data_IF_599666168844
#
_entry.id   IF_599666168844
#
_cell.length_a   1.000
_cell.length_b   1.000
_cell.length_c   1.000
_cell.angle_alpha   90.00
_cell.angle_beta   90.00
_cell.angle_gamma   90.00
#
_symmetry.space_group_name_H-M   'P 1'
#
loop_
_entity.id
_entity.type
_entity.pdbx_description
1 polymer ?
#
# COMPACT_ATOMS: atom_id res chain seq x y z
N UNK A 1 12.76 4.12 -2.49
CA UNK A 1 13.42 4.78 -1.83
C UNK A 1 13.01 6.47 -2.36
N UNK A 2 12.51 7.37 -1.58
CA UNK A 2 11.56 8.56 -1.84
C UNK A 2 12.66 9.66 -1.21
N UNK A 3 13.24 10.20 -2.04
CA UNK A 3 14.63 11.14 -1.18
C UNK A 3 14.11 12.12 -1.15
N UNK A 4 13.48 12.69 -1.31
CA UNK A 4 12.75 13.93 -1.04
C UNK A 4 11.68 14.05 -0.28
N UNK A 5 10.71 12.87 0.24
CA UNK A 5 9.72 12.85 0.59
C UNK A 5 9.23 12.74 2.11
N UNK A 6 8.53 13.46 2.97
CA UNK A 6 8.71 13.57 4.00
C UNK A 6 7.99 12.01 4.48
N UNK A 7 7.93 11.70 5.60
CA UNK A 7 7.23 10.83 6.39
C UNK A 7 6.17 10.86 6.53
N UNK A 8 6.06 12.46 7.32
CA UNK A 8 4.44 12.51 7.35
C UNK A 8 3.60 12.39 6.07
N UNK A 9 4.23 13.20 5.21
CA UNK A 9 3.57 12.72 3.28
C UNK A 9 2.95 12.15 2.82
N UNK A 10 4.43 10.86 3.26
CA UNK A 10 3.83 9.51 2.84
C UNK A 10 2.96 8.82 3.62
N UNK A 11 2.64 9.25 4.47
CA UNK A 11 1.72 8.40 5.31
C UNK A 11 0.11 9.11 5.01
N UNK A 12 0.48 10.38 4.86
CA UNK A 12 -1.34 10.69 3.96
C UNK A 12 -1.54 10.11 2.87
N UNK A 13 -0.43 9.61 2.19
CA UNK A 13 -0.67 8.56 0.83
C UNK A 13 -1.02 6.89 1.04
N UNK A 14 -0.33 6.94 2.00
CA UNK A 14 -0.72 5.17 2.50
C UNK A 14 -1.50 4.86 3.52
N UNK A 15 -1.84 5.55 4.77
CA UNK A 15 -2.30 5.56 6.03
C UNK A 15 -3.92 6.13 5.65
N UNK A 16 -4.64 6.83 4.63
CA UNK A 16 -6.10 6.62 4.87
C UNK A 16 -6.55 6.41 3.43
N UNK A 17 -7.47 6.00 3.32
CA UNK A 17 -8.68 6.27 2.22
C UNK A 17 -8.41 7.04 1.28
N UNK A 18 -8.39 8.52 1.65
CA UNK A 18 -8.17 9.38 0.26
C UNK A 18 -6.55 9.13 -0.24
N UNK A 19 -5.86 8.91 0.64
CA UNK A 19 -4.46 8.82 -0.42
C UNK A 19 -3.94 7.47 -0.66
N UNK A 20 -5.00 6.37 -0.11
CA UNK A 20 -4.44 4.99 -1.27
C UNK A 20 -5.37 5.03 -2.28
N UNK A 21 -7.03 6.17 -2.29
CA UNK A 21 -7.48 6.63 -3.30
C UNK A 21 -7.06 7.19 -4.63
N UNK A 22 -5.73 7.93 -4.24
CA UNK A 22 -4.64 8.84 -5.16
C UNK A 22 -4.48 7.82 -6.30
N UNK A 23 -3.54 5.99 -5.80
CA UNK A 23 -2.27 5.95 -6.31
C UNK A 23 -2.39 4.22 -6.50
N UNK A 24 -3.53 3.91 -5.51
CA UNK A 24 -3.15 1.98 -5.05
C UNK A 24 -4.77 1.74 -5.36
N UNK A 25 -5.71 2.61 -5.68
CA UNK A 25 -6.85 1.75 -6.27
C UNK A 25 -7.71 3.50 -6.86
N UNK A 26 -8.75 3.06 -7.93
CA UNK A 26 -9.67 4.52 -8.73
C UNK A 26 -10.22 5.00 -7.56
N UNK A 27 -10.68 3.94 -6.37
CA UNK A 27 -11.43 4.78 -5.43
C UNK A 27 -11.42 3.93 -3.99
N UNK A 28 -11.60 4.70 -2.92
CA UNK A 28 -11.66 3.31 -1.69
C UNK A 28 -12.71 4.15 -0.85
N UNK A 29 -13.19 3.25 -0.24
CA UNK A 29 -14.08 3.42 0.87
C UNK A 29 -14.06 2.35 2.17
N UNK A 30 -14.28 3.15 3.46
CA UNK A 30 -13.97 2.50 4.58
C UNK A 30 -15.15 2.66 5.39
N UNK A 31 -15.55 1.58 6.17
CA UNK A 31 -16.18 0.90 7.48
C UNK A 31 -15.64 0.63 8.15
N UNK A 32 -15.08 1.45 9.22
CA UNK A 32 -14.51 1.37 10.26
C UNK A 32 -13.16 0.17 10.11
N UNK A 33 -12.55 -0.68 10.21
CA UNK A 33 -11.47 -1.61 9.37
C UNK A 33 -11.57 -2.31 8.42
N UNK A 34 -12.68 -2.45 7.99
CA UNK A 34 -13.08 -2.93 6.34
C UNK A 34 -13.05 -1.93 5.27
N UNK A 35 -11.98 -2.27 4.47
CA UNK A 35 -11.38 -1.33 3.73
C UNK A 35 -12.31 -1.86 2.12
N UNK A 36 -13.06 -0.83 1.38
CA UNK A 36 -13.14 -1.94 -0.20
C UNK A 36 -12.40 -0.81 -1.37
N UNK A 37 -11.70 -1.61 -1.88
CA UNK A 37 -11.15 -1.09 -2.97
C UNK A 37 -11.30 -1.35 -4.38
N UNK A 38 -11.71 -0.13 -5.04
CA UNK A 38 -12.25 -0.30 -6.14
C UNK A 38 -11.55 0.14 -7.52
N UNK A 39 -11.38 -0.65 -8.58
CA UNK A 39 -11.15 -0.53 -9.47
C UNK A 39 -12.17 -0.90 -11.41
N UNK A 40 -11.90 -0.03 -11.65
CA UNK A 40 -12.50 0.30 -13.26
C UNK A 40 -13.75 -0.50 -13.17
N UNK A 41 -13.90 -2.05 -12.99
CA UNK A 41 -14.71 -2.83 -13.46
C UNK A 41 -14.71 -3.84 -12.05
N UNK A 42 -13.97 -3.85 -11.19
CA UNK A 42 -13.82 -4.96 -10.14
C UNK A 42 -13.98 -4.04 -8.50
N UNK A 43 -14.21 -4.54 -7.81
CA UNK A 43 -13.54 -4.54 -6.49
C UNK A 43 -13.41 -5.19 -5.45
N UNK A 44 -12.28 -5.27 -3.89
CA UNK A 44 -12.11 -5.76 -3.56
C UNK A 44 -11.80 -5.37 -2.56
N UNK A 45 -12.48 -6.21 -1.04
CA UNK A 45 -12.15 -5.73 0.15
C UNK A 45 -10.82 -6.77 0.99
N UNK A 46 -10.74 -5.94 1.99
CA UNK A 46 -10.05 -5.80 2.63
C UNK A 46 -9.92 -5.97 4.21
N UNK A 47 -9.16 -6.42 5.18
CA UNK A 47 -9.73 -5.93 6.40
C UNK A 47 -8.46 -5.41 7.35
N UNK A 48 -7.97 -4.30 7.75
CA UNK A 48 -6.86 -3.68 8.16
C UNK A 48 -6.93 -4.73 9.81
N UNK A 49 -6.08 -5.20 9.61
CA UNK A 49 -5.54 -6.16 11.04
C UNK A 49 -4.43 -5.68 11.66
N UNK A 50 -3.59 -4.77 10.88
CA UNK A 50 -2.73 -3.81 12.42
C UNK A 50 -2.43 -2.68 11.60
N UNK A 51 -2.38 -1.61 12.39
CA UNK A 51 -1.56 -0.21 11.79
C UNK A 51 -1.03 0.75 12.87
N UNK A 52 0.27 0.96 12.82
CA UNK A 52 0.96 2.10 13.69
C UNK A 52 0.69 3.39 12.68
N UNK A 53 0.15 4.22 13.23
CA UNK A 53 0.00 5.52 12.73
C UNK A 53 1.52 6.35 12.05
N UNK A 54 1.84 6.97 11.26
CA UNK A 54 3.16 7.08 10.86
C UNK A 54 4.15 5.98 10.53
N UNK A 55 3.75 4.79 10.50
CA UNK A 55 4.42 4.16 10.38
C UNK A 55 4.55 2.99 9.42
N UNK A 56 3.10 2.39 9.89
CA UNK A 56 2.78 1.14 8.57
C UNK A 56 1.36 0.72 8.78
N UNK A 57 0.66 0.31 7.76
CA UNK A 57 -0.67 -0.37 7.70
C UNK A 57 -0.41 -1.62 6.99
N UNK A 58 -1.78 -2.66 7.52
CA UNK A 58 -1.36 -4.07 6.83
C UNK A 58 -2.83 -4.44 6.74
N UNK A 59 -3.07 -5.01 5.95
CA UNK A 59 -4.07 -5.84 5.43
C UNK A 59 -4.26 -6.84 5.09
N UNK A 60 -5.41 -7.67 5.22
CA UNK A 60 -6.00 -9.19 4.90
C UNK A 60 -7.04 -9.19 3.93
N UNK A 61 -6.40 -9.49 2.65
CA UNK A 61 -7.69 -9.34 1.71
C UNK A 61 -8.87 -10.37 2.01
N UNK A 62 -10.12 -9.87 2.24
CA UNK A 62 -11.63 -11.03 2.85
C UNK A 62 -11.94 -12.55 2.14
N UNK A 63 -11.23 -12.53 0.75
CA UNK A 63 -11.37 -13.39 -0.24
C UNK A 63 -9.91 -14.30 -0.04
N UNK A 64 -8.96 -14.05 0.34
CA UNK A 64 -7.76 -15.24 0.36
C UNK A 64 -8.40 -15.95 2.08
N UNK A 65 -8.04 -17.25 1.21
CA UNK A 65 -8.34 -18.40 1.89
C UNK A 65 -7.13 -18.14 3.14
N UNK A 66 -5.85 -18.14 2.85
CA UNK A 66 -4.77 -18.06 3.67
C UNK A 66 -4.58 -17.01 5.04
N UNK A 67 -5.32 -17.50 6.00
CA UNK A 67 -5.08 -16.52 7.00
C UNK A 67 -4.22 -15.72 7.51
N UNK A 68 -2.80 -16.32 7.11
CA UNK A 68 -1.87 -15.40 7.69
C UNK A 68 -1.59 -14.77 6.41
N UNK A 69 -1.29 -15.05 5.46
CA UNK A 69 -1.19 -13.75 4.47
C UNK A 69 -1.58 -12.31 4.69
N UNK A 70 -1.27 -11.65 4.11
CA UNK A 70 -1.36 -10.06 4.50
C UNK A 70 -0.53 -9.12 2.94
N UNK A 71 -0.58 -8.19 3.34
CA UNK A 71 -0.26 -7.15 2.52
C UNK A 71 0.11 -5.41 3.33
N UNK A 72 1.84 -5.72 3.10
CA UNK A 72 1.89 -3.77 4.41
C UNK A 72 2.87 -3.16 3.57
N UNK A 73 1.94 -2.15 4.13
CA UNK A 73 2.96 -0.80 3.44
C UNK A 73 3.73 -0.02 4.45
N UNK A 74 5.06 0.17 4.66
CA UNK A 74 5.65 0.66 5.65
C UNK A 74 6.34 1.40 5.50
N UNK A 75 6.49 2.51 6.01
CA UNK A 75 7.69 4.01 5.83
C UNK A 75 8.61 2.84 6.52
N UNK A 76 10.24 3.48 6.16
CA UNK A 76 11.36 3.35 6.69
C UNK A 76 11.94 4.34 6.59
N UNK A 77 13.16 4.35 7.30
CA UNK A 77 14.80 5.47 6.46
C UNK A 77 15.89 4.34 6.17
N UNK A 78 16.33 5.31 5.10
CA UNK A 78 18.10 4.87 5.26
C UNK A 78 18.98 5.10 6.24
N UNK A 79 19.42 4.13 6.92
CA UNK A 79 20.31 4.38 7.52
C UNK A 79 21.78 5.58 6.86
N UNK A 80 21.78 5.15 5.99
CA UNK A 80 23.08 5.96 5.59
C UNK A 80 22.91 6.94 4.91
N UNK A 81 21.61 7.18 4.41
CA UNK A 81 20.95 8.72 3.32
C UNK A 81 20.45 9.49 4.25
N UNK A 82 19.66 9.18 5.01
CA UNK A 82 18.22 9.52 5.89
C UNK A 82 17.37 9.40 4.78
N UNK A 83 17.54 8.96 3.79
CA UNK A 83 15.88 8.94 2.79
C UNK A 83 14.79 8.21 2.78
N UNK A 84 13.36 8.48 2.97
CA UNK A 84 12.36 7.81 3.43
C UNK A 84 12.01 6.65 2.28
N UNK A 85 11.90 5.58 2.76
CA UNK A 85 11.25 4.51 2.23
C UNK A 85 10.15 4.19 2.19
N UNK A 86 9.88 3.29 1.15
CA UNK A 86 8.43 2.79 1.55
C UNK A 86 9.09 1.51 1.13
N UNK A 87 7.93 0.49 2.18
CA UNK A 87 8.71 -0.86 2.07
C UNK A 87 7.29 -1.63 2.06
N UNK A 88 6.74 -2.41 1.51
CA UNK A 88 5.92 -2.69 0.20
C UNK A 88 5.86 -4.28 0.74
N UNK A 89 5.23 -5.40 1.24
CA UNK A 89 5.15 -6.82 2.02
C UNK A 89 4.08 -7.59 1.54
N UNK A 90 4.51 -8.59 0.38
CA UNK A 90 2.89 -9.15 0.03
C UNK A 90 3.19 -10.32 -0.14
N UNK A 91 2.52 -11.47 -0.15
CA UNK A 91 2.34 -12.70 -0.51
C UNK A 91 1.74 -13.21 -1.78
N UNK A 92 2.59 -14.23 -2.50
CA UNK A 92 1.72 -14.22 -4.16
C UNK A 92 2.45 -15.85 -4.03
N UNK A 93 1.70 -17.19 -4.95
CA UNK A 93 2.34 -18.14 -5.20
C UNK A 93 3.40 -17.58 -6.09
N UNK A 94 4.48 -18.86 -6.23
CA UNK A 94 5.46 -18.56 -6.83
C UNK A 94 5.77 -18.32 -8.25
N UNK A 95 4.55 -18.64 -9.43
CA UNK A 95 3.96 -18.35 -10.32
C UNK A 95 3.63 -16.95 -10.57
N UNK A 96 2.77 -16.52 -9.49
CA UNK A 96 2.65 -15.05 -10.06
C UNK A 96 3.29 -13.87 -9.27
N UNK A 97 3.97 -14.17 -9.09
CA UNK A 97 5.81 -13.58 -8.15
C UNK A 97 5.88 -12.35 -9.44
N UNK A 98 5.94 -12.63 -10.54
CA UNK A 98 6.28 -11.58 -11.56
C UNK A 98 5.83 -10.99 -11.77
N UNK A 99 4.05 -11.36 -11.70
CA UNK A 99 2.93 -10.35 -11.91
C UNK A 99 2.55 -9.64 -10.93
N UNK A 100 2.17 -9.97 -9.74
CA UNK A 100 2.45 -9.55 -8.58
C UNK A 100 3.28 -7.87 -8.39
N UNK A 101 4.70 -8.44 -8.51
CA UNK A 101 6.01 -6.94 -8.89
C UNK A 101 5.65 -5.98 -9.85
N UNK A 102 4.75 -6.43 -11.18
CA UNK A 102 4.44 -5.40 -12.00
C UNK A 102 3.53 -4.76 -11.61
N UNK A 103 2.74 -5.36 -11.43
CA UNK A 103 1.43 -4.83 -10.36
C UNK A 103 1.83 -3.07 -9.61
N UNK A 104 2.57 -3.91 -8.38
CA UNK A 104 3.30 -2.69 -7.61
C UNK A 104 4.12 -2.02 -7.79
N UNK A 105 4.93 -2.51 -9.18
CA UNK A 105 5.30 -1.38 -9.79
C UNK A 105 5.29 -0.41 -10.50
N UNK A 106 4.02 -0.53 -11.01
CA UNK A 106 3.12 -0.02 -11.40
C UNK A 106 2.24 1.21 -11.01
N UNK A 107 1.89 0.69 -9.43
CA UNK A 107 1.31 1.69 -8.58
C UNK A 107 2.19 1.91 -8.34
N UNK A 108 3.67 2.17 -7.97
CA UNK A 108 4.60 2.64 -7.29
C UNK A 108 4.89 3.95 -8.04
N UNK A 109 5.16 3.68 -9.37
CA UNK A 109 5.36 5.10 -10.06
C UNK A 109 3.97 6.06 -10.39
N UNK A 110 2.76 5.34 -9.89
CA UNK A 110 1.59 6.31 -9.94
C UNK A 110 1.84 7.48 -8.48
N UNK A 111 1.95 6.62 -7.55
CA UNK A 111 2.27 6.96 -6.22
C UNK A 111 3.42 8.48 -5.89
N UNK A 112 4.67 7.91 -7.14
CA UNK A 112 5.81 8.97 -7.22
C UNK A 112 5.57 10.00 -7.97
N UNK A 113 4.72 9.66 -9.15
CA UNK A 113 4.20 11.19 -9.94
C UNK A 113 3.60 11.79 -8.61
N UNK A 114 2.59 11.70 -8.10
CA UNK A 114 1.85 11.91 -7.01
C UNK A 114 2.30 12.90 -5.89
N UNK A 115 3.40 12.19 -5.69
CA UNK A 115 4.55 12.82 -4.71
C UNK A 115 5.45 13.87 -5.44
N UNK A 116 5.33 13.75 -6.62
CA UNK A 116 6.45 15.03 -7.29
C UNK A 116 7.71 14.26 -7.77
N UNK A 117 8.44 12.95 -7.49
CA UNK A 117 9.52 12.27 -7.36
C UNK A 117 9.90 11.68 -8.38
#
# INVERSE_FOLDING_TARGET
DLKSVSPTLLWSYIGTKNGLADWFADDVQNEEKLFTFFWNKSSQQAHQIAVRSGSYIRFHWSDDEDEKSFFELRISSSELTGATMLVITDFAYPDEMADSRGLWDHQIETLRRKLGV
#
